data_IF_630503587316
#
_entry.id   IF_630503587316
#
_cell.length_a   1.000
_cell.length_b   1.000
_cell.length_c   1.000
_cell.angle_alpha   90.00
_cell.angle_beta   90.00
_cell.angle_gamma   90.00
#
_symmetry.space_group_name_H-M   'P 1'
#
loop_
_entity.id
_entity.type
_entity.pdbx_description
1 polymer ?
#
# COMPACT_ATOMS: atom_id res chain seq x y z
N UNK A 1 1.98 9.65 -34.53
CA UNK A 1 1.83 10.02 -33.76
C UNK A 1 2.31 9.99 -32.12
N UNK A 2 4.11 10.59 -32.01
CA UNK A 2 4.69 10.10 -30.78
C UNK A 2 3.88 11.28 -29.55
N UNK A 3 3.97 10.43 -28.90
CA UNK A 3 3.24 10.16 -27.25
C UNK A 3 4.13 11.34 -26.80
N UNK A 4 3.46 12.35 -26.11
CA UNK A 4 4.44 13.47 -25.38
C UNK A 4 5.14 12.96 -23.99
N UNK A 5 6.47 13.26 -24.07
CA UNK A 5 7.39 13.00 -23.45
C UNK A 5 7.06 13.43 -21.62
N UNK A 6 7.13 12.36 -20.97
CA UNK A 6 6.92 12.69 -19.73
C UNK A 6 7.98 12.92 -18.91
N UNK A 7 8.65 14.07 -18.52
CA UNK A 7 9.27 14.67 -17.55
C UNK A 7 9.30 14.43 -16.19
N UNK A 8 10.23 13.77 -15.74
CA UNK A 8 10.27 13.60 -14.54
C UNK A 8 11.27 14.59 -14.00
N UNK A 9 11.14 15.36 -12.70
CA UNK A 9 11.83 16.23 -11.77
C UNK A 9 12.66 15.11 -10.57
N UNK A 10 13.94 14.88 -10.56
CA UNK A 10 14.29 13.88 -10.08
C UNK A 10 14.90 15.23 -8.56
N UNK A 11 15.14 14.90 -7.44
CA UNK A 11 15.94 15.63 -6.40
C UNK A 11 17.48 15.30 -6.84
N UNK A 12 18.28 15.82 -6.51
CA UNK A 12 20.07 16.29 -7.04
C UNK A 12 20.25 14.51 -6.89
N UNK A 13 20.04 14.15 -5.22
CA UNK A 13 20.66 13.01 -5.27
C UNK A 13 20.42 12.00 -5.64
N UNK A 14 18.90 12.11 -5.94
CA UNK A 14 18.47 10.42 -6.44
C UNK A 14 19.09 10.42 -8.08
N UNK A 15 19.22 11.69 -9.04
CA UNK A 15 19.87 11.90 -10.37
C UNK A 15 21.13 11.66 -10.13
N UNK A 16 21.72 11.20 -9.03
CA UNK A 16 23.36 11.39 -9.01
C UNK A 16 23.55 9.45 -8.74
N UNK A 17 22.64 8.95 -8.04
CA UNK A 17 22.56 7.49 -8.03
C UNK A 17 21.88 6.99 -9.29
N UNK A 18 20.97 7.41 -9.92
CA UNK A 18 20.40 7.28 -11.32
C UNK A 18 21.64 7.39 -12.55
N UNK A 19 22.26 8.07 -12.68
CA UNK A 19 23.35 8.72 -13.37
C UNK A 19 24.44 7.39 -12.97
N UNK A 20 24.79 7.28 -11.64
CA UNK A 20 25.86 5.78 -11.53
C UNK A 20 25.71 4.55 -11.79
N UNK A 21 24.17 4.63 -11.66
CA UNK A 21 23.56 3.04 -12.15
C UNK A 21 23.81 2.89 -13.78
N UNK A 22 23.33 4.03 -14.27
CA UNK A 22 23.27 4.38 -16.05
C UNK A 22 25.03 4.06 -16.29
N UNK A 23 25.82 4.42 -15.83
CA UNK A 23 27.32 4.50 -16.24
C UNK A 23 27.95 2.73 -16.10
N UNK A 24 27.04 2.29 -14.44
CA UNK A 24 27.95 1.01 -14.70
C UNK A 24 27.07 0.04 -15.12
N UNK A 25 26.18 0.20 -16.00
CA UNK A 25 25.16 -0.74 -16.54
C UNK A 25 25.43 -0.52 -18.15
N UNK A 26 26.00 0.61 -18.49
CA UNK A 26 26.08 1.24 -19.93
C UNK A 26 24.81 1.32 -20.31
N UNK A 27 24.11 1.96 -19.88
CA UNK A 27 22.82 1.86 -20.52
C UNK A 27 22.56 4.07 -19.89
N UNK A 28 20.83 4.21 -20.79
CA UNK A 28 20.56 5.62 -20.76
C UNK A 28 20.28 5.57 -19.11
N UNK A 29 20.06 6.81 -18.61
CA UNK A 29 19.18 7.02 -17.18
C UNK A 29 18.06 7.04 -17.67
N UNK A 30 17.34 7.60 -18.81
CA UNK A 30 15.62 7.68 -19.31
C UNK A 30 15.82 6.11 -19.65
N UNK A 31 15.93 5.02 -19.91
CA UNK A 31 15.92 3.26 -19.99
C UNK A 31 16.03 3.17 -18.44
N UNK A 32 17.01 3.43 -17.86
CA UNK A 32 17.07 2.93 -16.09
C UNK A 32 15.53 3.80 -15.43
N UNK A 33 15.16 5.05 -15.50
CA UNK A 33 14.08 5.17 -14.99
C UNK A 33 12.73 4.45 -15.36
N UNK A 34 12.62 4.02 -16.98
CA UNK A 34 11.52 3.40 -17.38
C UNK A 34 11.25 1.98 -17.09
N UNK A 35 12.84 1.25 -16.49
CA UNK A 35 12.68 0.50 -16.18
C UNK A 35 12.08 0.04 -14.63
N UNK A 36 12.62 0.92 -13.55
CA UNK A 36 12.03 1.28 -12.76
C UNK A 36 10.25 1.72 -12.16
N UNK A 37 9.67 2.26 -13.00
CA UNK A 37 8.58 2.87 -13.67
C UNK A 37 7.87 1.33 -13.31
N UNK A 38 8.05 0.40 -14.55
CA UNK A 38 7.76 -0.99 -15.27
C UNK A 38 7.64 -1.26 -13.56
N UNK A 39 8.59 -1.55 -13.86
CA UNK A 39 9.05 -2.35 -12.24
C UNK A 39 7.67 -2.31 -11.21
N UNK A 40 7.93 -1.10 -10.72
CA UNK A 40 6.74 -0.02 -9.52
C UNK A 40 5.44 -1.01 -10.02
N UNK A 41 5.30 -0.29 -11.33
CA UNK A 41 3.73 -0.54 -11.40
C UNK A 41 3.63 -2.06 -11.46
N UNK A 42 4.15 -2.86 -11.90
CA UNK A 42 4.28 -4.22 -11.62
C UNK A 42 3.85 -5.00 -10.92
N UNK A 43 4.73 -4.79 -9.55
CA UNK A 43 4.86 -4.87 -8.18
C UNK A 43 4.02 -4.67 -7.59
N UNK A 44 3.70 -3.08 -7.66
CA UNK A 44 2.85 -2.71 -6.40
C UNK A 44 1.43 -2.99 -6.22
N UNK A 45 0.82 -3.41 -7.26
CA UNK A 45 -0.48 -4.32 -7.56
C UNK A 45 -0.45 -5.41 -7.29
N UNK A 46 0.17 -6.59 -7.13
CA UNK A 46 0.41 -7.96 -7.17
C UNK A 46 0.68 -7.78 -5.70
N UNK A 47 2.05 -6.91 -4.48
CA UNK A 47 1.98 -6.78 -3.28
C UNK A 47 0.73 -6.16 -2.80
N UNK A 48 -0.35 -5.04 -3.49
CA UNK A 48 -1.46 -5.00 -2.52
C UNK A 48 -2.59 -6.07 -2.68
N UNK A 49 -2.33 -6.74 -3.63
CA UNK A 49 -3.25 -8.10 -3.55
C UNK A 49 -2.99 -8.85 -2.59
N UNK A 50 -1.96 -9.43 -2.84
CA UNK A 50 -1.53 -10.19 -1.76
C UNK A 50 -1.71 -9.74 -0.03
N UNK A 51 -1.53 -8.63 -0.19
CA UNK A 51 -1.64 -7.95 1.84
C UNK A 51 -3.51 -8.24 1.29
N UNK A 52 -4.14 -7.81 0.50
CA UNK A 52 -5.47 -8.04 1.31
C UNK A 52 -6.08 -8.98 0.93
N UNK A 53 -5.45 -10.40 0.34
CA UNK A 53 -5.42 -11.54 0.88
C UNK A 53 -5.46 -11.93 1.55
N UNK A 54 -4.18 -11.68 2.65
CA UNK A 54 -3.60 -11.81 3.85
C UNK A 54 -4.57 -11.42 4.75
N UNK A 55 -4.88 -10.14 4.78
CA UNK A 55 -5.89 -9.66 5.84
C UNK A 55 -7.35 -10.27 5.81
N UNK A 56 -7.89 -11.15 4.53
CA UNK A 56 -8.88 -11.94 4.45
C UNK A 56 -8.97 -13.14 5.31
N UNK A 57 -7.78 -13.34 5.10
CA UNK A 57 -7.21 -14.94 5.64
C UNK A 57 -7.20 -14.78 7.24
N UNK A 58 -6.24 -13.63 7.55
CA UNK A 58 -5.99 -13.65 9.01
C UNK A 58 -8.05 -13.27 10.23
N UNK A 59 -8.77 -12.04 9.21
CA UNK A 59 -10.40 -12.34 9.68
C UNK A 59 -10.73 -13.86 9.74
N UNK A 60 -10.80 -14.25 8.59
CA UNK A 60 -11.68 -15.67 8.49
C UNK A 60 -10.74 -17.06 9.69
N UNK A 61 -9.26 -16.41 9.66
CA UNK A 61 -8.88 -17.51 11.62
C UNK A 61 -9.67 -16.85 12.77
N UNK A 62 -9.58 -15.17 12.40
CA UNK A 62 -10.15 -14.65 13.97
C UNK A 62 -11.85 -15.49 14.10
N UNK A 63 -12.32 -15.37 13.05
CA UNK A 63 -13.91 -15.95 13.08
C UNK A 63 -14.01 -16.93 13.50
N UNK A 64 -13.24 -17.89 13.04
CA UNK A 64 -13.27 -19.38 13.11
C UNK A 64 -12.80 -19.77 14.61
N UNK A 65 -11.87 -19.02 15.43
CA UNK A 65 -11.29 -19.15 16.37
C UNK A 65 -12.33 -18.58 17.38
N UNK A 66 -13.22 -17.44 17.22
CA UNK A 66 -13.89 -17.17 18.10
C UNK A 66 -15.44 -18.37 18.57
N UNK A 67 -15.59 -18.12 16.82
CA UNK A 67 -16.40 -19.34 17.03
C UNK A 67 -16.43 -21.37 17.68
N UNK A 68 -14.98 -21.66 17.10
CA UNK A 68 -14.60 -22.57 18.64
C UNK A 68 -14.61 -21.62 19.68
N UNK A 69 -14.06 -20.93 20.35
CA UNK A 69 -14.28 -20.33 21.56
C UNK A 69 -15.44 -20.44 21.88
N UNK A 70 -16.76 -20.09 21.02
CA UNK A 70 -17.82 -20.02 21.76
C UNK A 70 -18.67 -21.63 21.73
N UNK A 71 -18.27 -22.34 20.75
CA UNK A 71 -18.54 -23.70 21.09
C UNK A 71 -18.29 -24.41 22.38
N UNK A 72 -16.90 -24.44 22.70
CA UNK A 72 -16.02 -24.56 23.77
C UNK A 72 -16.77 -24.00 25.09
N UNK A 73 -17.29 -22.57 24.91
CA UNK A 73 -17.79 -22.31 26.35
C UNK A 73 -19.02 -22.74 26.34
N UNK A 74 -19.71 -23.22 25.50
CA UNK A 74 -20.92 -23.94 25.57
C UNK A 74 -21.17 -25.25 25.76
N UNK A 75 -19.98 -25.79 25.35
CA UNK A 75 -19.52 -27.31 25.87
C UNK A 75 -19.40 -27.25 27.23
N UNK A 76 -18.79 -26.47 27.70
CA UNK A 76 -18.57 -26.01 29.47
C UNK A 76 -19.26 -25.45 30.13
N UNK A 77 -20.34 -25.31 30.32
CA UNK A 77 -21.12 -23.97 30.53
C UNK A 77 -21.14 -23.59 32.44
N UNK A 78 -20.43 -25.00 32.59
CA UNK A 78 -19.95 -25.19 34.30
C UNK A 78 -18.51 -24.05 34.59
N UNK A 79 -18.17 -23.54 33.34
CA UNK A 79 -16.55 -23.58 33.85
C UNK A 79 -16.38 -21.64 32.58
N UNK A 80 -17.32 -21.25 32.69
CA UNK A 80 -16.94 -19.76 31.92
C UNK A 80 -16.33 -18.94 33.60
N UNK A 81 -15.14 -19.46 32.47
CA UNK A 81 -13.97 -18.14 33.45
C UNK A 81 -13.77 -16.71 33.18
N UNK A 82 -13.62 -16.21 33.86
CA UNK A 82 -13.27 -15.07 33.53
C UNK A 82 -12.25 -14.66 32.56
N UNK A 83 -11.55 -15.97 32.32
CA UNK A 83 -10.10 -16.07 31.14
C UNK A 83 -11.22 -16.13 29.85
N UNK A 84 -11.94 -16.51 29.49
CA UNK A 84 -12.49 -16.84 28.46
C UNK A 84 -13.04 -15.62 27.98
N UNK A 85 -13.85 -14.42 28.82
CA UNK A 85 -14.42 -13.69 28.59
C UNK A 85 -13.40 -12.68 28.23
N UNK A 86 -12.04 -12.70 29.03
CA UNK A 86 -11.31 -11.89 28.91
C UNK A 86 -10.30 -12.17 26.93
N UNK A 87 -10.24 -14.06 27.02
CA UNK A 87 -9.86 -13.95 25.46
C UNK A 87 -10.84 -13.58 24.43
N UNK A 88 -11.65 -13.30 24.54
CA UNK A 88 -12.77 -12.77 23.46
C UNK A 88 -12.67 -11.43 23.08
N UNK A 89 -12.39 -10.45 24.63
CA UNK A 89 -12.40 -9.04 24.58
C UNK A 89 -11.34 -9.03 24.05
N UNK A 90 -10.16 -9.44 24.26
CA UNK A 90 -8.64 -9.53 23.06
C UNK A 90 -9.06 -9.58 21.85
N UNK A 91 -9.49 -10.40 21.28
CA UNK A 91 -10.26 -11.04 19.92
C UNK A 91 -10.27 -9.95 18.77
N UNK A 92 -11.84 -9.39 20.00
CA UNK A 92 -12.75 -8.30 19.23
C UNK A 92 -11.58 -6.91 19.20
N UNK A 93 -11.04 -6.34 20.37
CA UNK A 93 -10.16 -5.61 20.20
C UNK A 93 -8.97 -5.35 19.23
N UNK A 94 -8.25 -6.78 18.59
CA UNK A 94 -7.38 -6.97 17.75
C UNK A 94 -8.24 -7.25 16.65
N UNK A 95 -9.18 -7.40 16.34
CA UNK A 95 -10.29 -7.25 15.16
C UNK A 95 -10.53 -5.64 15.04
N UNK A 96 -10.84 -5.05 15.62
CA UNK A 96 -11.08 -3.54 15.78
C UNK A 96 -9.70 -2.63 15.61
N UNK A 97 -9.01 -3.12 15.88
CA UNK A 97 -7.12 -2.65 15.40
C UNK A 97 -6.95 -2.90 13.95
N UNK A 98 -7.22 -4.18 13.55
CA UNK A 98 -7.12 -4.43 12.11
C UNK A 98 -8.21 -4.00 10.79
N UNK A 99 -9.33 -3.55 11.67
CA UNK A 99 -10.32 -2.64 10.94
C UNK A 99 -9.57 -0.94 10.62
N UNK A 100 -9.40 -0.96 11.65
CA UNK A 100 -8.64 0.50 12.02
C UNK A 100 -7.01 0.77 10.93
N UNK A 101 -6.86 -0.11 11.31
CA UNK A 101 -5.32 -0.83 10.16
C UNK A 101 -5.54 -0.70 8.75
N UNK A 102 -6.61 -1.16 8.27
CA UNK A 102 -7.35 -1.23 7.28
C UNK A 102 -7.97 -0.18 6.50
N UNK A 103 -8.59 0.77 7.39
CA UNK A 103 -8.86 1.86 6.78
C UNK A 103 -8.03 3.01 6.91
N UNK A 104 -7.29 2.76 7.34
CA UNK A 104 -5.79 4.01 7.27
C UNK A 104 -4.80 3.70 6.10
N UNK A 105 -4.69 2.38 5.94
CA UNK A 105 -4.34 1.69 4.45
C UNK A 105 -4.90 1.81 3.22
N UNK A 106 -6.42 1.75 3.30
CA UNK A 106 -7.46 2.31 2.34
C UNK A 106 -7.33 3.95 2.19
N UNK A 107 -5.47 4.04 1.71
CA UNK A 107 -5.54 5.94 1.71
C UNK A 107 -6.73 6.15 0.39
N UNK A 108 -7.90 6.45 0.44
CA UNK A 108 -8.78 7.47 0.14
C UNK A 108 -8.23 8.32 -0.85
N UNK A 109 -7.79 8.46 -2.39
CA UNK A 109 -7.25 9.41 -3.11
C UNK A 109 -7.61 10.61 -2.02
N UNK A 110 -6.58 11.19 -1.35
CA UNK A 110 -6.85 12.47 -0.96
C UNK A 110 -7.47 14.04 -2.10
N UNK A 111 -8.73 13.90 -1.63
CA UNK A 111 -9.18 15.18 -2.71
C UNK A 111 -8.07 16.40 -3.01
N UNK A 112 -7.29 16.43 -1.86
CA UNK A 112 -6.18 17.58 -2.02
C UNK A 112 -5.48 17.25 -2.78
N UNK A 113 -4.95 15.84 -2.27
CA UNK A 113 -3.41 15.31 -3.91
C UNK A 113 -3.94 15.15 -5.00
N UNK A 114 -5.71 14.56 -5.44
CA UNK A 114 -6.24 14.51 -6.32
C UNK A 114 -6.20 15.78 -6.86
N UNK A 115 -6.32 16.96 -6.40
CA UNK A 115 -6.72 18.25 -6.93
C UNK A 115 -5.50 19.42 -7.13
N UNK A 116 -4.31 18.79 -6.39
CA UNK A 116 -2.95 19.04 -6.45
C UNK A 116 -2.49 18.99 -7.68
N UNK A 117 -2.87 17.21 -7.82
CA UNK A 117 -2.06 16.58 -9.38
C UNK A 117 -2.92 17.31 -10.26
N UNK A 118 -4.42 17.22 -10.45
CA UNK A 118 -5.14 18.15 -11.36
C UNK A 118 -4.55 19.72 -11.50
N UNK A 119 -4.58 20.17 -10.49
CA UNK A 119 -3.97 21.75 -11.02
C UNK A 119 -2.48 21.95 -11.55
N UNK A 120 -1.54 21.10 -11.25
CA UNK A 120 -0.40 20.40 -11.72
C UNK A 120 -0.46 20.64 -13.51
N UNK A 121 -1.12 19.52 -13.35
CA UNK A 121 -1.68 18.67 -15.07
C UNK A 121 -2.47 19.85 -15.89
N UNK A 122 -3.30 20.79 -15.50
CA UNK A 122 -3.96 21.99 -15.93
C UNK A 122 -3.16 23.20 -16.07
N UNK A 123 -2.11 23.30 -15.52
CA UNK A 123 -0.88 24.09 -15.85
C UNK A 123 -0.64 24.02 -17.60
N UNK A 124 -0.33 25.08 -18.40
CA UNK A 124 0.34 24.86 -19.43
C UNK A 124 1.85 24.16 -19.09
N UNK A 125 2.01 23.33 -20.52
CA UNK A 125 3.52 22.83 -20.08
C UNK A 125 4.56 23.89 -20.16
N UNK A 126 5.18 23.86 -19.09
CA UNK A 126 5.89 24.75 -18.46
C UNK A 126 7.17 25.17 -20.16
N UNK A 127 7.12 26.42 -20.63
CA UNK A 127 8.07 27.17 -21.49
C UNK A 127 9.26 26.65 -21.18
N UNK A 128 10.00 26.07 -21.92
CA UNK A 128 11.34 26.23 -21.65
C UNK A 128 12.44 27.35 -21.90
N UNK A 129 12.93 27.37 -20.47
CA UNK A 129 13.92 28.08 -20.14
C UNK A 129 14.88 28.36 -21.49
N UNK A 130 14.60 29.20 -22.03
CA UNK A 130 15.80 29.16 -22.65
C UNK A 130 17.21 29.55 -22.61
N UNK A 131 18.32 29.37 -22.69
CA UNK A 131 19.67 29.46 -22.54
C UNK A 131 20.20 28.60 -23.74
#
# INVERSE_FOLDING_TARGET
MRESAIMFRLPGHVLANVETLASRLNLSVNLIAKLIVIREIMNIPAMLEEHDKQLANMHQFLREMAFHNDDFLNENEERRDEAAEAVMAKLNEVMHAIDSIRDAAFVRPSTYIEDLIRQHDERPVQESLGV
#
